data_IF_840114322387
#
_entry.id   IF_840114322387
#
_cell.length_a   1.000
_cell.length_b   1.000
_cell.length_c   1.000
_cell.angle_alpha   90.00
_cell.angle_beta   90.00
_cell.angle_gamma   90.00
#
_symmetry.space_group_name_H-M   'P 1'
#
loop_
_entity.id
_entity.type
_entity.pdbx_description
1 polymer ?
#
# COMPACT_ATOMS: atom_id res chain seq x y z
N UNK A 1 -16.78 6.52 25.93
CA UNK A 1 -15.71 7.55 24.96
C UNK A 1 -14.97 6.65 23.88
N UNK A 2 -14.11 5.60 24.64
CA UNK A 2 -13.21 4.62 24.12
C UNK A 2 -14.02 3.93 22.54
N UNK A 3 -15.29 2.85 23.45
CA UNK A 3 -15.86 2.38 22.64
C UNK A 3 -16.04 3.12 21.14
N UNK A 4 -16.93 4.30 21.58
CA UNK A 4 -17.39 5.13 20.05
C UNK A 4 -16.10 5.33 19.20
N UNK A 5 -15.00 5.97 19.70
CA UNK A 5 -14.08 6.32 19.19
C UNK A 5 -13.35 5.29 18.24
N UNK A 6 -13.43 3.55 18.91
CA UNK A 6 -12.80 2.47 18.00
C UNK A 6 -14.29 1.96 16.99
N UNK A 7 -15.76 2.72 17.49
CA UNK A 7 -16.19 2.04 15.98
C UNK A 7 -15.51 3.43 14.92
N UNK A 8 -15.82 5.32 15.13
CA UNK A 8 -15.54 5.69 14.47
C UNK A 8 -14.25 5.18 13.61
N UNK A 9 -13.02 4.88 14.19
CA UNK A 9 -12.06 4.36 13.75
C UNK A 9 -11.94 3.33 12.40
N UNK A 10 -13.48 2.23 12.74
CA UNK A 10 -13.38 1.23 12.06
C UNK A 10 -14.33 2.46 10.68
N UNK A 11 -15.29 3.27 10.82
CA UNK A 11 -15.91 3.88 9.67
C UNK A 11 -14.81 4.64 8.77
N UNK A 12 -14.32 4.98 9.69
CA UNK A 12 -12.82 5.92 8.87
C UNK A 12 -12.04 5.37 7.90
N UNK A 13 -11.89 3.98 8.33
CA UNK A 13 -10.72 2.63 8.09
C UNK A 13 -11.49 2.65 6.36
N UNK A 14 -13.10 2.13 6.93
CA UNK A 14 -13.65 1.69 5.44
C UNK A 14 -13.55 3.13 4.85
N UNK A 15 -14.44 3.75 5.09
CA UNK A 15 -13.93 4.87 4.12
C UNK A 15 -12.78 5.29 3.39
N UNK A 16 -11.58 5.56 3.95
CA UNK A 16 -10.49 5.59 3.63
C UNK A 16 -10.57 3.95 2.28
N UNK A 17 -10.37 3.17 2.55
CA UNK A 17 -10.33 1.96 1.72
C UNK A 17 -10.92 2.53 0.99
N UNK A 18 -12.18 2.45 0.82
CA UNK A 18 -13.67 2.40 -0.34
C UNK A 18 -13.03 3.65 -1.29
N UNK A 19 -12.86 4.70 -0.39
CA UNK A 19 -12.79 6.38 -1.10
C UNK A 19 -11.25 6.14 -1.88
N UNK A 20 -10.05 5.60 -1.44
CA UNK A 20 -9.11 5.08 -1.97
C UNK A 20 -8.89 4.16 -3.46
N UNK A 21 -10.18 3.66 -3.55
CA UNK A 21 -10.16 2.52 -4.35
C UNK A 21 -11.24 3.38 -5.32
N UNK A 22 -12.13 4.00 -5.06
CA UNK A 22 -12.81 5.01 -6.70
C UNK A 22 -12.25 6.27 -6.76
N UNK A 23 -11.00 6.69 -6.02
CA UNK A 23 -10.10 7.88 -6.20
C UNK A 23 -9.24 7.14 -7.53
N UNK A 24 -8.82 6.10 -7.82
CA UNK A 24 -8.09 5.25 -8.18
C UNK A 24 -8.62 4.66 -9.62
N UNK A 25 -10.05 3.60 -9.57
CA UNK A 25 -10.46 3.77 -10.34
C UNK A 25 -10.97 5.10 -11.22
N UNK A 26 -11.78 5.73 -10.49
CA UNK A 26 -12.05 7.16 -11.70
C UNK A 26 -10.73 8.00 -12.26
N UNK A 27 -9.34 7.53 -11.48
CA UNK A 27 -8.27 8.52 -12.39
C UNK A 27 -8.06 7.41 -13.74
N UNK A 28 -8.07 5.99 -13.77
CA UNK A 28 -7.53 5.32 -14.52
C UNK A 28 -8.07 5.06 -16.04
N UNK A 29 -7.96 4.84 -17.10
CA UNK A 29 -8.32 4.07 -18.54
C UNK A 29 -7.89 2.76 -18.55
N UNK A 30 -8.79 1.93 -19.44
CA UNK A 30 -8.27 0.94 -19.63
C UNK A 30 -7.16 0.50 -20.39
N UNK A 31 -6.61 1.45 -20.96
CA UNK A 31 -5.48 0.99 -21.61
C UNK A 31 -4.33 1.78 -20.64
N UNK A 32 -4.18 2.21 -19.87
CA UNK A 32 -3.29 2.64 -18.41
C UNK A 32 -3.26 1.04 -17.61
N UNK A 33 -4.43 0.69 -18.04
CA UNK A 33 -4.62 -1.08 -16.91
C UNK A 33 -3.80 -2.02 -17.54
N UNK A 34 -4.09 -1.77 -19.30
CA UNK A 34 -3.32 -3.26 -20.15
C UNK A 34 -2.06 -2.96 -20.21
N UNK A 35 -1.91 -1.62 -20.45
CA UNK A 35 -0.07 -1.62 -21.15
C UNK A 35 0.93 -1.93 -20.25
N UNK A 36 0.97 -2.68 -19.44
CA UNK A 36 1.76 -2.75 -18.00
C UNK A 36 2.16 -4.16 -19.01
N UNK A 37 1.09 -5.06 -19.02
CA UNK A 37 1.23 -6.67 -19.38
C UNK A 37 1.26 -6.78 -20.64
N UNK A 38 1.67 -6.01 -21.32
CA UNK A 38 2.46 -5.52 -22.61
C UNK A 38 4.40 -6.15 -22.07
N UNK A 39 4.57 -5.73 -21.06
CA UNK A 39 5.76 -6.19 -20.74
C UNK A 39 6.02 -7.67 -19.89
N UNK A 40 6.34 -8.50 -20.08
CA UNK A 40 6.17 -9.84 -19.34
C UNK A 40 7.28 -9.92 -18.58
N UNK A 41 8.38 -9.75 -18.38
CA UNK A 41 9.80 -9.46 -18.09
C UNK A 41 9.75 -8.72 -16.85
N UNK A 42 8.81 -7.42 -17.02
CA UNK A 42 8.94 -6.04 -16.24
C UNK A 42 7.55 -6.77 -15.18
N UNK A 43 6.62 -7.43 -15.92
CA UNK A 43 5.45 -8.06 -15.19
C UNK A 43 6.53 -9.54 -13.97
N UNK A 44 6.81 -10.19 -14.74
CA UNK A 44 7.19 -11.20 -13.69
C UNK A 44 8.36 -11.03 -12.71
N UNK A 45 9.34 -9.62 -12.84
CA UNK A 45 10.13 -9.33 -12.17
C UNK A 45 9.40 -8.37 -10.68
N UNK A 46 8.18 -7.66 -11.07
CA UNK A 46 7.54 -7.08 -9.89
C UNK A 46 6.91 -7.95 -8.95
N UNK A 47 6.41 -8.87 -9.79
CA UNK A 47 5.55 -10.30 -8.92
C UNK A 47 6.63 -10.89 -7.86
N UNK A 48 7.96 -10.74 -8.64
CA UNK A 48 9.11 -11.49 -7.87
C UNK A 48 9.63 -10.88 -6.36
N UNK A 49 10.34 -9.56 -7.03
CA UNK A 49 10.35 -8.60 -6.09
C UNK A 49 9.24 -8.57 -5.48
N UNK A 50 7.79 -8.37 -5.14
CA UNK A 50 6.76 -7.81 -4.28
C UNK A 50 6.04 -8.95 -3.64
N UNK A 51 5.78 -10.12 -3.85
CA UNK A 51 5.88 -11.35 -3.38
C UNK A 51 6.56 -12.81 -2.72
N UNK A 52 7.61 -12.71 -3.26
CA UNK A 52 8.59 -13.48 -2.65
C UNK A 52 9.93 -12.73 -2.57
N UNK A 53 10.42 -12.13 -3.02
CA UNK A 53 11.71 -10.96 -2.19
C UNK A 53 11.37 -9.84 -1.00
N UNK A 54 10.12 -9.14 -1.25
CA UNK A 54 10.01 -8.68 0.29
C UNK A 54 9.68 -9.32 0.97
N UNK A 55 8.78 -10.03 0.77
CA UNK A 55 8.31 -11.19 2.02
C UNK A 55 9.18 -11.69 2.80
N UNK A 56 10.10 -12.40 1.88
CA UNK A 56 11.57 -12.75 2.74
C UNK A 56 12.27 -11.95 3.04
N UNK A 57 12.47 -11.01 2.97
CA UNK A 57 13.02 -10.06 3.75
C UNK A 57 12.93 -9.00 4.73
N UNK A 58 11.28 -9.38 4.59
CA UNK A 58 10.58 -9.07 5.86
C UNK A 58 10.84 -10.10 6.76
N UNK A 59 10.51 -11.41 6.73
CA UNK A 59 10.73 -12.41 7.42
C UNK A 59 12.03 -11.96 8.15
N UNK A 60 13.34 -12.03 7.38
CA UNK A 60 14.69 -11.80 7.30
C UNK A 60 14.91 -10.82 8.71
N UNK A 61 14.27 -9.46 8.43
CA UNK A 61 14.34 -8.15 9.35
C UNK A 61 13.65 -9.16 11.37
N UNK A 62 12.55 -9.28 10.81
CA UNK A 62 11.68 -9.48 11.84
C UNK A 62 12.11 -10.84 12.37
N UNK A 63 12.91 -11.67 12.36
CA UNK A 63 13.67 -12.84 12.61
C UNK A 63 14.89 -12.74 13.14
N UNK A 64 15.55 -11.66 12.79
CA UNK A 64 16.99 -11.37 13.46
C UNK A 64 16.87 -10.18 14.46
N UNK A 65 16.41 -9.51 14.39
CA UNK A 65 15.84 -7.76 15.25
C UNK A 65 14.78 -7.70 15.87
N UNK A 66 15.01 -7.63 17.21
CA UNK A 66 13.91 -7.43 18.28
C UNK A 66 12.93 -6.64 18.32
N UNK A 67 11.92 -7.16 18.31
CA UNK A 67 10.73 -6.21 17.75
C UNK A 67 9.61 -6.97 18.56
N UNK A 68 8.13 -6.16 18.78
CA UNK A 68 7.43 -6.33 19.52
C UNK A 68 6.46 -7.31 18.50
N UNK A 69 5.64 -7.93 18.93
CA UNK A 69 4.59 -8.77 18.37
C UNK A 69 3.77 -8.24 16.97
N UNK A 70 3.33 -7.35 17.69
CA UNK A 70 2.41 -6.24 16.59
C UNK A 70 2.65 -5.60 15.45
N UNK A 71 4.71 -5.07 15.70
CA UNK A 71 5.10 -4.53 15.18
C UNK A 71 5.61 -5.60 13.69
N UNK A 72 5.76 -7.31 14.50
CA UNK A 72 6.45 -8.39 13.74
C UNK A 72 4.76 -8.51 12.91
N UNK A 73 3.83 -8.78 13.24
CA UNK A 73 3.04 -8.76 12.32
C UNK A 73 2.42 -7.62 11.15
N UNK A 74 2.20 -6.31 11.77
CA UNK A 74 2.59 -5.11 10.65
C UNK A 74 3.54 -5.26 9.79
N UNK A 75 4.56 -5.81 9.61
CA UNK A 75 5.53 -5.81 8.38
C UNK A 75 5.71 -6.69 7.78
N UNK A 76 5.25 -7.58 8.00
CA UNK A 76 5.19 -9.30 7.42
C UNK A 76 3.31 -9.19 7.22
N UNK A 77 2.66 -8.53 7.42
CA UNK A 77 0.92 -7.96 6.80
C UNK A 77 1.52 -7.34 5.56
N UNK A 78 2.34 -6.40 5.51
CA UNK A 78 2.59 -5.16 4.90
C UNK A 78 3.12 -5.43 3.44
N UNK A 79 4.46 -6.28 4.05
CA UNK A 79 5.30 -6.94 3.11
C UNK A 79 4.71 -7.94 1.93
N UNK A 80 3.07 -8.51 2.17
CA UNK A 80 2.74 -9.41 1.14
C UNK A 80 1.31 -8.15 0.58
N UNK A 81 1.59 -6.84 1.16
CA UNK A 81 0.04 -6.53 0.90
C UNK A 81 1.02 -4.80 -0.72
N UNK A 82 1.12 -5.82 -1.71
CA UNK A 82 1.10 -4.30 -2.91
C UNK A 82 0.39 -3.88 -3.54
N UNK A 83 0.68 -2.70 -4.35
CA UNK A 83 0.09 -1.89 -5.48
C UNK A 83 -0.47 -0.54 -4.06
N UNK A 84 0.09 0.01 -4.02
CA UNK A 84 -0.17 1.30 -2.85
C UNK A 84 -0.83 2.48 -4.20
N UNK A 85 -2.25 2.93 -3.83
CA UNK A 85 -2.61 4.26 -4.74
C UNK A 85 -1.69 5.28 -5.20
N UNK A 86 -0.50 5.77 -3.90
CA UNK A 86 0.62 6.63 -4.25
C UNK A 86 1.46 6.56 -5.27
N UNK A 87 1.61 5.30 -5.46
CA UNK A 87 2.63 4.98 -6.62
C UNK A 87 3.02 5.51 -7.77
N UNK A 88 1.45 6.37 -9.31
CA UNK A 88 1.68 7.01 -9.49
C UNK A 88 1.94 8.29 -9.62
N UNK A 89 1.49 8.35 -8.55
CA UNK A 89 2.08 10.34 -8.51
C UNK A 89 3.42 10.44 -8.02
N UNK A 90 3.72 9.43 -7.45
CA UNK A 90 5.29 9.54 -6.77
C UNK A 90 6.03 9.43 -7.92
N UNK A 91 5.92 8.59 -8.72
CA UNK A 91 6.45 8.17 -10.25
C UNK A 91 6.18 9.39 -11.02
N UNK A 92 4.98 9.95 -11.29
CA UNK A 92 4.91 11.45 -11.68
C UNK A 92 6.03 12.31 -11.50
N UNK A 93 6.07 12.64 -9.89
CA UNK A 93 7.06 13.56 -9.74
C UNK A 93 8.16 13.17 -9.81
N UNK A 94 8.79 11.82 -10.00
CA UNK A 94 10.32 11.77 -10.53
C UNK A 94 10.56 11.87 -11.83
N UNK A 95 9.34 12.38 -12.39
CA UNK A 95 9.13 12.29 -14.14
C UNK A 95 9.55 10.61 -15.42
N UNK A 96 8.62 9.83 -14.26
CA UNK A 96 8.88 8.52 -14.85
C UNK A 96 7.83 7.70 -15.91
N UNK A 97 7.37 7.11 -16.35
CA UNK A 97 6.56 6.35 -17.01
C UNK A 97 4.95 6.08 -16.05
N UNK A 98 4.55 7.27 -16.39
CA UNK A 98 2.95 6.95 -15.04
C UNK A 98 1.80 6.04 -15.50
N UNK A 99 2.00 5.62 -16.79
CA UNK A 99 1.32 4.41 -17.24
C UNK A 99 1.60 3.54 -17.11
N UNK A 100 2.99 3.29 -16.46
CA UNK A 100 3.57 1.88 -16.00
C UNK A 100 3.48 2.12 -14.87
N UNK A 101 3.40 2.64 -14.22
CA UNK A 101 3.38 2.72 -12.73
C UNK A 101 2.20 2.23 -12.13
N UNK A 102 1.12 3.20 -12.92
CA UNK A 102 -0.60 2.79 -12.96
C UNK A 102 -0.99 1.19 -13.18
N UNK A 103 -0.39 0.89 -14.10
CA UNK A 103 -0.42 -0.52 -14.02
C UNK A 103 0.20 -1.47 -13.22
N UNK A 104 1.30 -1.31 -13.16
CA UNK A 104 2.36 -1.86 -11.94
C UNK A 104 1.31 -2.04 -10.37
N UNK A 105 0.54 -0.21 -10.24
CA UNK A 105 -0.35 -0.81 -8.91
C UNK A 105 -1.08 -1.55 -9.25
N UNK A 106 -1.81 -1.52 -9.97
CA UNK A 106 -3.47 -2.55 -10.43
C UNK A 106 -2.63 -3.85 -10.30
N UNK A 107 -1.54 -4.23 -11.22
CA UNK A 107 -1.20 -5.41 -11.18
C UNK A 107 -1.29 -5.95 -9.85
N UNK A 108 -0.40 -5.17 -9.05
CA UNK A 108 0.01 -5.42 -7.88
C UNK A 108 -1.14 -5.87 -6.43
N UNK A 109 -2.13 -5.03 -6.65
CA UNK A 109 -3.62 -4.98 -6.14
C UNK A 109 -4.43 -6.07 -6.47
N UNK A 110 -4.60 -6.48 -7.56
CA UNK A 110 -5.38 -7.27 -7.67
C UNK A 110 -4.35 -8.35 -7.13
N UNK A 111 -3.47 -8.97 -7.35
CA UNK A 111 -2.66 -9.87 -6.86
C UNK A 111 -2.58 -10.05 -5.33
N UNK A 112 -2.07 -8.95 -5.09
CA UNK A 112 -2.31 -9.11 -3.48
C UNK A 112 -4.10 -9.62 -2.25
N UNK A 113 -5.05 -9.13 -3.30
CA UNK A 113 -6.68 -9.16 -3.68
C UNK A 113 -6.12 -10.85 -3.38
N UNK A 114 -5.59 -11.23 -3.75
CA UNK A 114 -6.08 -13.14 -4.58
C UNK A 114 -4.92 -13.76 -4.11
N UNK A 115 -3.87 -13.17 -3.27
CA UNK A 115 -3.00 -13.44 -2.39
C UNK A 115 -3.08 -14.01 -0.81
N UNK A 116 -3.34 -12.65 -0.37
CA UNK A 116 -3.67 -12.20 1.00
C UNK A 116 -4.65 -13.44 1.76
N UNK A 117 -6.19 -13.80 1.53
CA UNK A 117 -6.39 -14.76 1.76
C UNK A 117 -6.52 -16.26 1.74
N UNK A 118 -4.84 -16.58 1.15
CA UNK A 118 -4.33 -17.70 1.33
C UNK A 118 -3.04 -17.81 2.01
N UNK A 119 -2.14 -16.60 1.89
CA UNK A 119 -0.98 -16.27 2.40
C UNK A 119 -0.60 -15.83 4.02
N UNK A 120 -1.95 -15.30 4.11
CA UNK A 120 -2.02 -14.83 5.88
C UNK A 120 -2.33 -16.58 7.14
N UNK A 121 -3.31 -16.32 6.43
CA UNK A 121 -3.91 -18.08 7.45
C UNK A 121 -2.27 -19.07 7.40
N UNK A 122 -1.56 -19.09 6.69
CA UNK A 122 -0.75 -19.80 6.19
C UNK A 122 0.69 -19.13 7.17
N UNK A 123 0.60 -18.11 7.14
CA UNK A 123 2.07 -17.39 7.89
C UNK A 123 1.34 -17.19 9.63
N UNK A 124 0.29 -16.76 9.85
CA UNK A 124 -0.48 -16.76 11.03
C UNK A 124 -1.11 -18.28 11.39
N UNK A 125 -0.83 -19.48 11.91
CA UNK A 125 -1.63 -20.34 11.82
C UNK A 125 -2.49 -20.82 13.43
N UNK A 126 -1.88 -19.90 14.52
CA UNK A 126 -2.29 -19.99 15.24
C UNK A 126 -3.49 -18.78 15.55
N UNK A 127 -3.68 -17.53 14.62
CA UNK A 127 -4.97 -17.14 14.25
C UNK A 127 -6.29 -17.91 14.20
N UNK A 128 -7.19 -17.68 14.39
CA UNK A 128 -8.45 -18.21 13.73
C UNK A 128 -9.15 -17.67 12.35
N UNK A 129 -7.73 -17.54 11.61
CA UNK A 129 -7.92 -16.80 10.51
C UNK A 129 -8.76 -17.19 9.59
N UNK A 130 -9.28 -16.48 9.29
CA UNK A 130 -10.91 -17.49 7.40
C UNK A 130 -10.45 -16.92 6.16
N UNK A 131 -9.92 -17.25 5.76
CA UNK A 131 -9.26 -16.99 3.98
C UNK A 131 -10.83 -16.65 2.96
N UNK A 132 -11.87 -17.20 3.95
CA UNK A 132 -13.07 -16.38 3.42
C UNK A 132 -13.70 -14.91 3.78
N UNK A 133 -13.48 -14.69 4.84
CA UNK A 133 -13.66 -13.52 5.37
C UNK A 133 -12.34 -12.33 5.56
N UNK A 134 -11.44 -13.07 4.77
CA UNK A 134 -10.77 -11.65 3.91
C UNK A 134 -10.55 -11.47 3.19
N UNK A 135 -11.26 -12.37 1.98
CA UNK A 135 -11.24 -12.65 0.43
C UNK A 135 -12.65 -11.75 0.20
N UNK A 136 -13.76 -12.17 1.27
CA UNK A 136 -14.80 -11.43 1.23
C UNK A 136 -14.57 -9.57 1.57
N UNK A 137 -13.78 -9.42 2.59
CA UNK A 137 -13.16 -8.28 2.85
C UNK A 137 -12.94 -7.50 2.09
N UNK A 138 -11.99 -7.73 1.49
CA UNK A 138 -11.20 -7.24 0.14
C UNK A 138 -12.08 -6.69 -1.17
N UNK A 139 -12.99 -7.98 -1.10
CA UNK A 139 -13.73 -7.72 -2.24
C UNK A 139 -14.51 -6.86 -2.33
N UNK A 140 -15.39 -6.51 -0.95
CA UNK A 140 -16.42 -5.61 -0.83
C UNK A 140 -15.90 -4.30 -0.40
N UNK A 141 -14.90 -4.27 -0.01
CA UNK A 141 -14.32 -2.33 0.75
C UNK A 141 -13.30 -2.40 -0.76
N UNK A 142 -12.56 -2.93 -1.38
CA UNK A 142 -11.51 -2.43 -2.67
C UNK A 142 -12.27 -3.39 -3.83
N UNK A 143 -12.52 -4.57 -4.27
CA UNK A 143 -12.68 -4.50 -5.39
C UNK A 143 -13.78 -3.71 -5.91
N UNK A 144 -15.30 -4.19 -5.46
CA UNK A 144 -16.38 -3.66 -6.17
C UNK A 144 -16.49 -1.79 -6.00
N UNK A 145 -15.70 -1.09 -4.97
CA UNK A 145 -15.74 0.07 -5.21
C UNK A 145 -14.65 0.78 -6.53
N UNK A 146 -13.75 -0.20 -6.53
CA UNK A 146 -12.79 -0.09 -7.94
C UNK A 146 -13.49 -0.40 -8.90
N UNK A 147 -13.99 -1.68 -9.30
CA UNK A 147 -15.16 -1.67 -10.27
C UNK A 147 -16.21 -0.99 -10.68
N UNK A 148 -16.82 -0.19 -10.03
CA UNK A 148 -17.65 0.53 -9.89
C UNK A 148 -17.12 2.25 -10.72
N UNK A 149 -16.07 2.81 -10.00
CA UNK A 149 -15.22 3.63 -10.16
C UNK A 149 -14.56 3.46 -11.57
N UNK A 150 -14.18 2.30 -12.22
CA UNK A 150 -13.87 2.07 -13.45
C UNK A 150 -14.72 2.10 -14.47
N UNK A 151 -16.15 1.35 -14.37
CA UNK A 151 -16.97 1.60 -15.04
C UNK A 151 -17.75 3.01 -15.49
N UNK A 152 -17.64 3.90 -13.93
CA UNK A 152 -17.80 5.02 -14.75
C UNK A 152 -17.05 5.98 -15.30
N UNK A 153 -15.96 5.61 -14.73
CA UNK A 153 -14.93 6.10 -15.97
C UNK A 153 -14.58 5.97 -17.19
N UNK A 154 -15.01 4.68 -17.63
CA UNK A 154 -15.04 4.05 -19.02
C UNK A 154 -16.10 4.30 -19.78
N UNK A 155 -17.79 4.66 -18.85
CA UNK A 155 -18.81 5.01 -19.50
C UNK A 155 -19.15 6.38 -19.34
N UNK A 156 -18.39 7.40 -18.40
CA UNK A 156 -19.12 8.77 -18.00
C UNK A 156 -17.71 9.50 -17.37
N UNK A 157 -17.04 9.48 -18.82
CA UNK A 157 -16.19 10.34 -18.69
C UNK A 157 -15.61 11.71 -18.16
N UNK A 158 -16.11 12.25 -18.71
CA UNK A 158 -16.88 13.60 -17.87
C UNK A 158 -17.16 13.85 -16.62
N UNK A 159 -18.44 12.77 -16.03
CA UNK A 159 -18.27 12.53 -14.41
C UNK A 159 -17.45 12.40 -13.88
N UNK A 160 -16.64 11.08 -14.34
CA UNK A 160 -15.32 10.83 -13.56
C UNK A 160 -14.21 11.88 -13.44
N UNK A 161 -14.37 12.58 -14.47
CA UNK A 161 -13.37 13.72 -14.24
C UNK A 161 -13.34 14.48 -13.46
N UNK A 162 -15.03 14.88 -13.14
CA UNK A 162 -15.47 16.14 -12.41
C UNK A 162 -15.61 15.74 -10.87
N UNK A 163 -16.10 14.36 -10.78
CA UNK A 163 -16.11 13.85 -9.29
C UNK A 163 -14.71 13.42 -8.72
N UNK A 164 -13.75 12.48 -9.11
CA UNK A 164 -12.40 12.79 -8.91
C UNK A 164 -11.59 13.35 -8.09
N UNK A 165 -11.80 14.83 -8.00
CA UNK A 165 -10.70 15.32 -7.15
C UNK A 165 -11.44 15.75 -5.92
N UNK A 166 -12.96 15.56 -5.65
CA UNK A 166 -13.46 15.35 -4.87
C UNK A 166 -13.44 14.19 -4.15
N UNK A 167 -13.50 13.09 -4.47
CA UNK A 167 -13.47 12.22 -3.28
C UNK A 167 -12.12 11.48 -3.16
N UNK A 168 -10.49 12.05 -4.00
CA UNK A 168 -9.26 12.36 -3.88
C UNK A 168 -9.12 13.41 -2.39
N UNK A 169 -9.48 14.39 -2.53
CA UNK A 169 -9.60 15.42 -1.05
C UNK A 169 -10.39 14.57 0.02
N UNK A 170 -11.82 14.22 0.33
CA UNK A 170 -12.54 13.25 0.77
C UNK A 170 -11.16 12.56 1.37
N UNK A 171 -11.08 11.55 0.73
CA UNK A 171 -9.89 10.18 1.17
C UNK A 171 -8.65 10.45 1.72
N UNK A 172 -8.19 11.86 1.52
CA UNK A 172 -6.91 12.29 1.99
C UNK A 172 -7.25 12.92 3.40
N UNK A 173 -8.46 13.48 3.67
CA UNK A 173 -8.99 14.02 4.87
C UNK A 173 -9.34 12.78 5.77
N UNK A 174 -9.85 11.38 4.78
CA UNK A 174 -10.27 10.49 5.84
C UNK A 174 -9.17 10.02 6.30
N UNK A 175 -8.21 9.67 5.76
CA UNK A 175 -6.62 9.21 6.02
C UNK A 175 -5.99 10.35 6.93
N UNK A 176 -6.27 10.91 6.84
CA UNK A 176 -5.18 12.28 7.81
C UNK A 176 -6.47 12.00 9.54
N UNK A 177 -7.50 11.85 9.47
CA UNK A 177 -8.50 11.78 10.66
C UNK A 177 -7.91 10.72 10.83
N UNK A 178 -8.10 9.49 10.16
CA UNK A 178 -7.57 8.29 11.06
C UNK A 178 -6.38 7.96 11.46
N UNK A 179 -5.08 8.89 10.97
CA UNK A 179 -4.06 8.44 11.12
C UNK A 179 -3.91 9.28 12.75
N UNK A 180 -4.54 10.51 12.96
CA UNK A 180 -4.49 11.30 14.10
C UNK A 180 -5.45 10.52 15.26
N UNK A 181 -6.47 9.96 14.59
CA UNK A 181 -7.03 8.87 16.12
C UNK A 181 -6.45 8.14 16.17
N UNK A 182 -5.90 7.08 15.60
CA UNK A 182 -4.72 6.12 16.04
C UNK A 182 -3.72 6.81 16.65
N UNK A 183 -2.84 7.44 16.36
CA UNK A 183 -1.92 8.11 17.29
C UNK A 183 -3.09 8.64 18.67
N UNK A 184 -3.40 9.42 18.74
CA UNK A 184 -3.80 9.69 19.66
C UNK A 184 -4.62 8.34 20.88
N UNK A 185 -4.65 7.63 20.24
CA UNK A 185 -5.51 6.11 20.87
C UNK A 185 -4.29 5.58 21.22
N UNK A 186 -3.46 5.48 20.70
CA UNK A 186 -2.03 4.91 20.72
C UNK A 186 -0.97 5.08 21.03
N UNK A 187 -0.92 6.39 21.67
CA UNK A 187 0.28 7.30 21.69
C UNK A 187 1.08 6.45 22.55
N UNK A 188 0.99 5.81 24.12
CA UNK A 188 1.58 5.67 24.70
C UNK A 188 2.24 4.04 24.54
N UNK A 189 1.74 3.60 23.66
CA UNK A 189 2.03 2.07 22.62
C UNK A 189 3.08 2.67 21.77
N UNK A 190 2.89 3.60 21.03
CA UNK A 190 3.82 4.07 20.26
C UNK A 190 4.82 4.50 20.75
N UNK A 191 4.76 5.42 21.72
CA UNK A 191 6.14 5.59 22.50
C UNK A 191 6.88 4.24 23.32
N UNK A 192 6.38 3.72 23.53
CA UNK A 192 7.00 2.25 23.89
C UNK A 192 7.69 1.35 22.83
N UNK A 193 7.02 1.43 21.79
CA UNK A 193 7.77 0.91 20.18
C UNK A 193 8.29 1.68 19.90
N UNK A 194 9.25 3.14 20.32
CA UNK A 194 10.33 3.91 19.43
C UNK A 194 11.12 3.05 18.82
N UNK A 195 11.83 1.94 20.04
CA UNK A 195 12.98 1.14 18.97
C UNK A 195 12.61 0.18 17.66
N UNK A 196 11.14 0.30 17.20
CA UNK A 196 10.90 -0.21 15.80
C UNK A 196 10.93 0.60 14.81
N UNK A 197 11.52 2.15 15.53
CA UNK A 197 11.87 3.15 13.91
C UNK A 197 12.68 2.27 12.98
N UNK A 198 13.89 2.12 13.39
CA UNK A 198 15.01 1.60 12.62
C UNK A 198 14.77 0.75 11.52
N UNK A 199 13.96 -0.42 12.19
CA UNK A 199 13.59 -1.45 12.10
C UNK A 199 12.31 -1.12 10.68
N UNK A 200 11.64 -0.30 10.71
CA UNK A 200 10.66 0.09 9.97
C UNK A 200 11.18 0.71 8.60
N UNK A 201 12.34 1.63 9.23
CA UNK A 201 13.13 2.41 7.96
C UNK A 201 13.88 1.51 6.98
N UNK A 202 14.51 0.41 8.03
CA UNK A 202 15.39 -0.99 7.15
C UNK A 202 14.38 -1.67 6.35
N UNK A 203 13.29 -1.66 6.91
CA UNK A 203 12.26 -2.62 5.83
C UNK A 203 11.62 -1.85 5.01
N UNK A 204 11.20 -0.51 4.84
CA UNK A 204 11.27 0.78 3.93
C UNK A 204 12.21 0.88 2.55
N UNK A 205 13.55 1.05 3.23
CA UNK A 205 14.57 1.10 2.65
C UNK A 205 15.45 0.04 1.82
N UNK A 206 14.86 -1.16 2.37
CA UNK A 206 15.02 -2.71 2.03
C UNK A 206 14.09 -2.86 0.75
N UNK A 207 12.79 -2.90 0.42
CA UNK A 207 12.01 -3.13 -0.04
C UNK A 207 11.83 -2.56 -1.22
N UNK A 208 12.22 -0.73 -0.81
CA UNK A 208 13.02 -0.17 -2.11
C UNK A 208 13.84 -0.21 -2.75
N UNK A 209 14.85 -0.77 -2.05
CA UNK A 209 16.19 -1.01 -2.99
C UNK A 209 15.92 -2.71 -4.20
N UNK A 210 15.18 -3.38 -3.16
CA UNK A 210 14.88 -4.95 -4.16
C UNK A 210 14.28 -3.95 -5.64
N UNK A 211 13.15 -3.16 -5.33
CA UNK A 211 12.37 -2.75 -6.44
C UNK A 211 13.55 -2.26 -7.54
N UNK A 212 14.91 -1.44 -7.37
CA UNK A 212 15.72 -0.47 -7.66
C UNK A 212 16.76 -1.87 -8.47
N UNK A 213 16.98 -3.08 -7.79
CA UNK A 213 17.80 -3.75 -8.13
C UNK A 213 17.46 -4.59 -9.39
N UNK A 214 16.25 -4.93 -8.96
CA UNK A 214 14.96 -5.59 -10.29
C UNK A 214 14.85 -5.16 -11.32
N UNK A 215 14.46 -3.53 -11.24
CA UNK A 215 14.40 -2.49 -12.34
C UNK A 215 15.72 -2.52 -13.30
N UNK A 216 16.71 -2.94 -13.22
CA UNK A 216 18.12 -3.07 -14.51
C UNK A 216 18.42 -2.19 -14.10
N UNK A 217 18.70 -2.55 -15.82
CA UNK A 217 19.19 -0.60 -16.40
C UNK A 217 18.83 0.59 -16.86
N UNK A 218 17.44 -0.02 -17.22
CA UNK A 218 16.32 0.76 -17.45
C UNK A 218 16.24 1.68 -16.20
N UNK A 219 16.01 3.27 -16.84
CA UNK A 219 15.75 4.30 -16.14
C UNK A 219 14.31 4.03 -15.29
N UNK A 220 13.32 3.92 -16.43
CA UNK A 220 11.95 4.05 -16.18
C UNK A 220 11.70 2.81 -15.23
N UNK A 221 11.99 2.11 -15.73
CA UNK A 221 11.47 0.58 -15.07
C UNK A 221 12.32 0.42 -13.39
N UNK A 222 13.29 1.15 -13.63
CA UNK A 222 14.00 0.91 -12.15
C UNK A 222 13.14 2.21 -10.73
N UNK A 223 12.49 3.20 -11.43
CA UNK A 223 11.86 4.30 -10.56
C UNK A 223 10.77 3.57 -10.31
N UNK A 224 9.62 2.69 -11.48
CA UNK A 224 8.40 2.55 -11.25
C UNK A 224 8.45 1.10 -10.57
N UNK A 225 9.66 0.10 -10.38
CA UNK A 225 9.37 -1.27 -9.51
C UNK A 225 9.69 -0.12 -8.37
N UNK A 226 11.06 0.52 -8.09
CA UNK A 226 11.57 0.61 -6.31
C UNK A 226 10.72 1.55 -5.99
N UNK A 227 9.48 2.62 -6.54
CA UNK A 227 8.41 3.09 -5.77
C UNK A 227 7.67 1.86 -5.55
N UNK A 228 7.09 1.37 -6.59
CA UNK A 228 6.01 0.12 -6.53
C UNK A 228 6.44 -0.99 -5.76
N UNK A 229 8.02 -1.04 -4.85
CA UNK A 229 8.11 -2.13 -4.45
C UNK A 229 8.48 -1.36 -3.00
N UNK A 230 8.57 -0.04 -2.50
CA UNK A 230 9.07 0.47 -1.71
C UNK A 230 7.93 0.71 -0.84
N UNK A 231 7.08 1.32 -1.68
CA UNK A 231 5.30 1.95 -0.91
C UNK A 231 4.60 0.56 -1.21
N UNK A 232 3.88 0.02 0.03
CA UNK A 232 3.16 -1.56 0.30
C UNK A 232 2.10 -0.25 0.64
N UNK A 233 0.83 -1.12 -0.03
CA UNK A 233 -0.10 -0.86 0.01
C UNK A 233 -0.77 -1.16 2.26
N UNK A 234 -0.37 -0.08 2.63
CA UNK A 234 -1.17 0.16 4.25
C UNK A 234 -2.67 -0.41 4.21
N UNK A 235 -3.58 0.20 3.03
CA UNK A 235 -4.81 -0.12 3.58
C UNK A 235 -5.46 -1.81 3.81
N UNK A 236 -4.73 -2.46 3.01
CA UNK A 236 -4.99 -3.66 2.83
C UNK A 236 -4.39 -4.41 4.20
N UNK A 237 -3.13 -3.96 4.68
CA UNK A 237 -2.21 -4.62 5.89
C UNK A 237 -3.30 -3.90 7.14
N UNK A 238 -3.82 -3.36 7.26
CA UNK A 238 -4.65 -2.10 8.36
C UNK A 238 -5.90 -2.31 8.47
N UNK A 239 -6.44 -3.06 7.25
CA UNK A 239 -7.73 -3.87 7.28
C UNK A 239 -7.71 -5.43 7.84
N UNK A 240 -6.82 -5.94 7.62
CA UNK A 240 -6.34 -7.05 7.86
C UNK A 240 -6.00 -7.38 9.46
N UNK A 241 -5.06 -6.63 9.51
CA UNK A 241 -4.84 -6.15 11.03
C UNK A 241 -5.41 -5.59 12.04
N UNK A 242 -6.85 -4.44 11.92
CA UNK A 242 -7.71 -4.36 12.55
C UNK A 242 -8.82 -5.92 12.61
N UNK A 243 -9.16 -6.28 11.71
CA UNK A 243 -9.74 -7.71 11.94
C UNK A 243 -9.61 -8.89 12.68
N UNK A 244 -8.16 -9.15 12.53
CA UNK A 244 -7.51 -10.23 13.01
C UNK A 244 -6.25 -9.83 14.11
N UNK A 245 -6.25 -8.81 14.34
CA UNK A 245 -4.93 -8.53 15.63
C UNK A 245 -5.46 -7.43 16.08
N UNK A 246 -6.62 -6.93 16.69
CA UNK A 246 -6.98 -6.11 17.25
C UNK A 246 -6.43 -5.98 18.45
N UNK A 247 -6.08 -7.09 19.12
CA UNK A 247 -5.34 -7.30 20.76
C UNK A 247 -3.96 -6.33 20.43
N UNK A 248 -3.24 -6.46 19.04
CA UNK A 248 -2.01 -5.95 18.62
C UNK A 248 -2.03 -4.58 18.16
N UNK A 249 -1.93 -3.50 18.88
CA UNK A 249 -2.49 -2.15 17.67
C UNK A 249 -1.23 -1.89 17.09
N UNK A 250 -0.13 -1.86 17.56
CA UNK A 250 1.23 -2.16 16.30
C UNK A 250 1.37 -2.38 15.25
N UNK A 251 0.43 -3.57 15.09
CA UNK A 251 0.10 -4.14 14.02
C UNK A 251 -0.85 -3.26 12.75
N UNK A 252 -1.51 -2.53 12.91
CA UNK A 252 -2.39 -1.92 12.35
C UNK A 252 -1.48 0.02 12.40
N UNK A 253 -0.64 0.19 13.22
CA UNK A 253 0.12 1.25 13.09
C UNK A 253 1.11 0.80 12.37
N UNK A 254 2.13 0.24 12.56
CA UNK A 254 3.20 -0.07 11.68
C UNK A 254 3.19 -0.03 10.69
N UNK A 255 2.18 -0.43 9.59
CA UNK A 255 1.97 -0.05 8.37
C UNK A 255 1.80 1.61 7.73
N UNK A 256 1.40 2.14 8.70
CA UNK A 256 0.96 3.25 7.89
C UNK A 256 2.19 4.34 8.99
N UNK A 257 3.16 4.38 9.82
CA UNK A 257 4.49 4.59 9.89
C UNK A 257 5.38 4.57 8.72
N UNK A 258 5.36 3.08 8.29
CA UNK A 258 5.90 2.59 6.74
C UNK A 258 5.64 3.57 5.87
N UNK A 259 4.70 3.55 5.65
CA UNK A 259 4.01 4.80 4.14
C UNK A 259 4.28 6.18 4.65
N UNK A 260 3.98 6.70 5.99
CA UNK A 260 4.48 8.20 6.16
C UNK A 260 6.12 8.19 6.50
N UNK A 261 7.00 7.24 6.47
CA UNK A 261 8.59 7.33 6.65
C UNK A 261 8.79 7.57 5.38
N UNK A 262 7.98 6.51 4.18
CA UNK A 262 8.16 6.41 2.78
C UNK A 262 8.18 7.49 2.20
N UNK A 263 6.71 8.13 2.47
CA UNK A 263 6.52 9.43 1.95
C UNK A 263 7.32 10.56 2.04
N UNK A 264 7.52 10.67 3.21
CA UNK A 264 8.50 12.06 3.58
C UNK A 264 9.79 11.94 2.63
N UNK A 265 10.73 9.91 2.56
CA UNK A 265 11.63 10.04 1.70
C UNK A 265 11.55 10.39 -0.05
N UNK A 266 10.23 9.38 0.07
CA UNK A 266 10.49 9.84 -1.59
C UNK A 266 9.48 10.45 -2.40
N UNK A 267 9.15 11.65 -1.38
CA UNK A 267 8.61 13.07 -2.06
C UNK A 267 9.82 13.73 -2.52
N UNK A 268 10.78 14.43 -1.50
CA UNK A 268 12.04 14.90 -1.76
C UNK A 268 13.01 14.42 -2.52
N UNK A 269 13.10 12.49 -2.65
CA UNK A 269 14.19 11.95 -3.75
C UNK A 269 13.65 11.72 -5.26
N UNK A 270 12.07 11.85 -5.28
CA UNK A 270 11.43 11.80 -6.56
C UNK A 270 11.39 13.47 -7.45
N UNK A 271 11.29 14.24 -6.39
CA UNK A 271 11.20 15.32 -6.95
C UNK A 271 12.79 15.86 -7.34
N UNK A 272 13.65 15.81 -6.63
CA UNK A 272 15.49 15.92 -6.97
C UNK A 272 15.65 14.83 -8.04
N UNK A 273 14.99 13.76 -8.23
CA UNK A 273 15.01 12.89 -9.66
C UNK A 273 14.82 13.97 -10.97
N UNK A 274 13.33 14.32 -10.98
CA UNK A 274 12.52 14.42 -11.70
C UNK A 274 13.21 15.92 -11.98
N UNK A 275 13.89 17.01 -11.15
CA UNK A 275 14.45 18.16 -11.82
C UNK A 275 15.53 18.02 -12.14
N UNK A 276 16.76 16.98 -12.07
CA UNK A 276 17.64 16.47 -12.61
C UNK A 276 17.52 15.98 -14.25
N UNK A 277 16.44 15.67 -14.43
CA UNK A 277 15.55 14.94 -15.63
C UNK A 277 15.44 16.36 -16.83
N UNK A 278 15.14 17.58 -16.20
CA UNK A 278 14.48 18.64 -17.20
C UNK A 278 15.68 19.12 -17.03
N UNK A 279 16.80 19.45 -17.00
CA UNK A 279 18.46 20.02 -17.12
C UNK A 279 18.80 18.84 -18.01
N UNK A 280 19.03 17.56 -18.77
CA UNK A 280 20.14 16.90 -19.39
C UNK A 280 18.79 16.36 -20.61
#
# INVERSE_FOLDING_TARGET
MKEVLEVVVGVLMFAFVAGSMITSGLGLTIRQIIEPFKNKKMVMLSLIANFVLVPLFAFGIVWILPVSEGVRIGIILLSVSGGAPFIPKIVETAKGRVGGAVGLMLLLLIVTIILMPVVVPLIFPGASISAWNIAKTLIYSMLIPLFIALFVKARFSDIAIRIQPFFAKLTNITVLVLFLAIVYLNIEVIASNVSALPVILIFFLGAFGIGYLTGGKNRNARIILSVGTGLRNPTVAILVAGQYFSSEPMAAITPLLVIIIGLLILIPLATKIGKKTVYN
#
